data_IF_236201897879
#
_entry.id   IF_236201897879
#
_cell.length_a   1.000
_cell.length_b   1.000
_cell.length_c   1.000
_cell.angle_alpha   90.00
_cell.angle_beta   90.00
_cell.angle_gamma   90.00
#
_symmetry.space_group_name_H-M   'P 1'
#
loop_
_entity.id
_entity.type
_entity.pdbx_description
1 polymer ?
#
# COMPACT_ATOMS: atom_id res chain seq x y z
N UNK A 1 28.79 0.56 -6.70
CA UNK A 1 27.88 0.00 -7.10
C UNK A 1 27.62 -0.99 -5.28
N UNK A 2 28.97 -0.92 -4.58
CA UNK A 2 28.59 -1.26 -2.88
C UNK A 2 27.79 -0.29 -2.21
N UNK A 3 28.99 0.90 -2.18
CA UNK A 3 27.76 2.02 -1.95
C UNK A 3 26.17 2.67 -1.77
N UNK A 4 26.03 2.01 -3.35
CA UNK A 4 24.75 1.77 -3.51
C UNK A 4 23.65 0.70 -2.38
N UNK A 5 24.18 0.00 -2.58
CA UNK A 5 23.73 -1.04 -1.90
C UNK A 5 23.51 -1.07 -0.33
N UNK A 6 24.80 -0.59 0.01
CA UNK A 6 25.01 -0.11 1.55
C UNK A 6 23.75 1.13 1.84
N UNK A 7 23.70 2.33 1.08
CA UNK A 7 22.83 3.17 1.68
C UNK A 7 21.30 2.63 1.52
N UNK A 8 20.92 1.74 0.33
CA UNK A 8 19.86 0.79 0.37
C UNK A 8 18.89 0.52 1.97
N UNK A 9 20.41 -1.05 1.73
CA UNK A 9 20.11 -1.55 3.34
C UNK A 9 19.98 -0.21 4.24
N UNK A 10 20.74 0.95 5.02
CA UNK A 10 20.78 1.85 5.54
C UNK A 10 19.03 2.32 5.33
N UNK A 11 18.78 2.80 4.16
CA UNK A 11 17.57 3.50 4.26
C UNK A 11 16.35 2.88 4.91
N UNK A 12 16.34 1.37 4.15
CA UNK A 12 15.24 -0.21 4.74
C UNK A 12 15.42 0.23 6.27
N UNK A 13 16.67 0.15 7.10
CA UNK A 13 16.44 -0.15 8.56
C UNK A 13 16.19 1.12 8.98
N UNK A 14 15.69 2.62 8.50
CA UNK A 14 15.88 3.72 8.98
C UNK A 14 14.60 3.49 8.88
N UNK A 15 13.50 3.58 7.36
CA UNK A 15 12.11 3.08 7.70
C UNK A 15 11.86 2.21 8.46
N UNK A 16 12.81 1.02 8.57
CA UNK A 16 12.20 0.26 9.70
C UNK A 16 11.65 0.46 10.99
N UNK A 17 13.12 1.21 11.19
CA UNK A 17 13.08 1.82 12.67
C UNK A 17 11.87 2.86 12.93
N UNK A 18 11.58 3.74 12.57
CA UNK A 18 10.54 4.45 11.87
C UNK A 18 9.13 4.32 12.79
N UNK A 19 9.24 3.02 12.45
CA UNK A 19 7.95 2.04 12.65
C UNK A 19 7.98 1.52 14.21
N UNK A 20 8.57 1.75 14.72
CA UNK A 20 8.86 1.11 16.21
C UNK A 20 7.86 1.63 17.39
N UNK A 21 6.70 2.87 17.07
CA UNK A 21 5.57 2.71 17.61
C UNK A 21 4.45 2.36 17.15
N UNK A 22 4.30 1.85 15.82
CA UNK A 22 3.41 0.85 15.53
C UNK A 22 2.74 2.08 14.18
N UNK A 23 3.53 3.44 13.99
CA UNK A 23 3.05 4.35 13.33
C UNK A 23 3.89 5.00 12.67
N UNK A 24 3.72 5.93 11.74
CA UNK A 24 4.27 6.13 10.73
C UNK A 24 3.34 7.97 10.31
N UNK A 25 4.24 8.88 10.77
CA UNK A 25 3.60 9.91 10.71
C UNK A 25 4.06 10.60 9.33
N UNK A 26 3.03 11.80 9.19
CA UNK A 26 3.29 12.14 7.93
C UNK A 26 4.64 12.68 7.79
N UNK A 27 4.41 13.59 8.63
CA UNK A 27 6.62 14.88 8.74
C UNK A 27 7.41 13.55 9.03
N UNK A 28 7.50 12.42 9.43
CA UNK A 28 8.28 11.47 9.50
C UNK A 28 8.50 10.90 8.37
N UNK A 29 7.91 10.84 7.07
CA UNK A 29 7.75 10.66 6.20
C UNK A 29 8.54 11.32 5.06
N UNK A 30 8.04 12.17 5.37
CA UNK A 30 8.56 13.74 4.39
C UNK A 30 10.30 13.85 4.70
N UNK A 31 10.51 13.61 6.15
CA UNK A 31 11.87 13.71 6.54
C UNK A 31 12.77 12.34 6.39
N UNK A 32 12.25 11.20 5.83
CA UNK A 32 12.83 10.36 5.48
C UNK A 32 12.82 10.28 3.87
N UNK A 33 11.89 10.70 3.38
CA UNK A 33 11.88 10.97 2.32
C UNK A 33 12.96 11.90 1.25
N UNK A 34 12.88 13.32 2.26
CA UNK A 34 13.86 14.20 2.16
C UNK A 34 15.63 13.68 2.44
N UNK A 35 15.19 12.72 3.07
CA UNK A 35 16.81 12.38 3.41
C UNK A 35 17.24 11.53 1.97
N UNK A 36 16.12 10.12 1.55
CA UNK A 36 16.51 9.41 0.88
C UNK A 36 16.98 10.26 -0.52
N UNK A 37 16.48 11.02 -0.97
CA UNK A 37 16.11 11.83 -1.96
C UNK A 37 17.91 12.76 -1.94
N UNK A 38 18.70 12.89 -0.85
CA UNK A 38 19.95 13.14 -0.85
C UNK A 38 20.97 12.04 -1.16
N UNK A 39 20.19 11.17 -1.31
CA UNK A 39 21.40 9.65 -1.99
C UNK A 39 20.74 9.56 -3.20
N UNK A 40 22.22 10.03 -3.47
CA UNK A 40 22.42 10.57 -5.33
C UNK A 40 22.25 9.58 -6.26
N UNK A 41 22.80 8.02 -5.07
CA UNK A 41 22.87 6.38 -6.15
C UNK A 41 21.91 6.15 -6.31
N UNK A 42 20.63 5.91 -6.15
CA UNK A 42 19.38 5.41 -5.41
C UNK A 42 18.72 5.43 -6.46
N UNK A 43 18.17 4.39 -7.58
CA UNK A 43 17.02 4.12 -8.68
C UNK A 43 15.46 4.15 -8.67
N UNK A 44 14.35 3.87 -9.34
CA UNK A 44 13.27 4.07 -9.13
C UNK A 44 12.85 2.72 -8.49
N UNK A 45 13.48 1.85 -9.11
CA UNK A 45 13.19 0.41 -7.96
C UNK A 45 13.82 0.36 -6.93
N UNK A 46 14.55 0.99 -6.05
CA UNK A 46 15.44 1.01 -4.72
C UNK A 46 14.02 1.86 -4.04
N UNK A 47 13.70 3.28 -4.84
CA UNK A 47 12.67 3.88 -4.39
C UNK A 47 11.09 3.49 -4.11
N UNK A 48 11.20 2.50 -5.21
CA UNK A 48 9.32 1.35 -5.24
C UNK A 48 9.78 0.07 -3.80
N UNK A 49 11.26 -0.22 -4.05
CA UNK A 49 11.36 -0.68 -2.87
C UNK A 49 11.31 -0.21 -0.92
N UNK A 50 12.09 1.40 -1.06
CA UNK A 50 11.57 1.97 0.03
C UNK A 50 10.34 2.38 0.12
N UNK A 51 9.25 2.76 -0.63
CA UNK A 51 7.85 3.20 -0.72
C UNK A 51 7.07 2.12 0.48
N UNK A 52 7.65 0.70 -0.51
CA UNK A 52 7.03 -0.68 0.52
C UNK A 52 7.19 -0.77 1.44
N UNK A 53 8.22 -0.49 2.59
CA UNK A 53 8.69 -0.06 3.48
C UNK A 53 7.85 0.91 4.87
N UNK A 54 7.44 2.17 3.80
CA UNK A 54 7.39 3.23 4.27
C UNK A 54 5.46 2.73 4.61
N UNK A 55 5.24 1.97 3.42
CA UNK A 55 3.86 2.03 3.30
C UNK A 55 2.75 0.76 4.00
N UNK A 56 4.09 -0.20 4.26
CA UNK A 56 3.98 -1.34 5.12
C UNK A 56 4.09 -1.61 6.00
N UNK A 57 3.91 -2.16 7.49
CA UNK A 57 4.29 -2.27 9.03
C UNK A 57 5.31 -2.59 8.75
N UNK A 58 6.47 -2.55 9.75
CA UNK A 58 7.43 -3.32 9.85
C UNK A 58 7.67 -4.03 11.21
N UNK A 59 7.53 -5.67 11.47
CA UNK A 59 7.93 -5.80 12.46
C UNK A 59 9.27 -5.75 13.35
N UNK A 60 9.94 -6.09 14.55
CA UNK A 60 10.77 -5.95 15.29
C UNK A 60 11.43 -6.86 14.75
N UNK A 61 11.49 -8.33 14.31
CA UNK A 61 12.17 -9.19 13.76
C UNK A 61 12.68 -9.07 12.92
N UNK A 62 11.57 -8.68 11.58
CA UNK A 62 12.45 -7.62 10.58
C UNK A 62 13.29 -6.92 10.49
N UNK A 63 12.75 -5.73 11.67
CA UNK A 63 13.84 -4.20 11.47
C UNK A 63 15.31 -5.12 12.02
N UNK A 64 15.39 -6.09 12.85
CA UNK A 64 16.01 -7.04 13.23
C UNK A 64 17.40 -7.78 12.17
N UNK A 65 16.26 -8.23 11.17
CA UNK A 65 17.31 -9.00 9.90
C UNK A 65 17.83 -7.92 9.22
N UNK A 66 17.02 -6.79 9.22
CA UNK A 66 17.93 -5.67 8.44
C UNK A 66 18.98 -5.19 8.65
N UNK A 67 18.64 -4.31 10.16
CA UNK A 67 20.16 -4.36 10.43
C UNK A 67 21.26 -5.29 10.02
N UNK A 68 20.92 -6.81 10.86
CA UNK A 68 21.92 -7.67 10.40
C UNK A 68 22.78 -7.69 9.01
N UNK A 69 21.70 -7.30 8.37
CA UNK A 69 21.99 -7.46 6.66
C UNK A 69 22.53 -6.01 6.59
N UNK A 70 22.88 -5.52 7.34
CA UNK A 70 23.48 -3.50 7.24
C UNK A 70 24.94 -4.22 7.60
N UNK A 71 24.60 -4.72 8.76
CA UNK A 71 25.99 -4.90 10.00
C UNK A 71 27.02 -6.17 8.94
N UNK A 72 26.38 -7.18 7.94
CA UNK A 72 26.93 -7.64 7.39
C UNK A 72 27.88 -7.31 5.97
N UNK A 73 26.92 -6.35 5.68
CA UNK A 73 27.12 -5.22 4.12
C UNK A 73 28.31 -4.59 4.72
N UNK A 74 28.92 -4.15 5.67
CA UNK A 74 29.55 -3.00 6.21
C UNK A 74 30.95 -3.81 6.44
N UNK A 75 32.10 -3.80 5.46
CA UNK A 75 33.08 -4.61 5.22
C UNK A 75 34.19 -3.51 5.73
N UNK A 76 34.34 -2.15 5.47
CA UNK A 76 35.73 -1.41 6.28
C UNK A 76 34.65 -0.33 6.90
N UNK A 77 35.76 0.04 7.92
CA UNK A 77 35.90 1.65 8.87
C UNK A 77 35.34 2.63 8.13
N UNK A 78 35.52 2.82 6.57
CA UNK A 78 35.16 3.65 5.44
C UNK A 78 33.98 3.72 5.24
N UNK A 79 33.15 1.85 4.90
CA UNK A 79 31.94 1.85 4.95
C UNK A 79 30.67 2.71 6.19
N UNK A 80 31.64 2.10 7.41
CA UNK A 80 30.85 2.80 8.88
C UNK A 80 30.91 4.28 9.11
N UNK A 81 31.88 4.83 8.46
CA UNK A 81 31.45 6.09 8.39
C UNK A 81 30.76 6.64 7.60
N UNK A 82 30.70 6.26 6.21
CA UNK A 82 29.50 6.82 5.51
C UNK A 82 28.27 6.31 6.43
N UNK A 83 28.14 5.66 6.84
CA UNK A 83 26.61 4.79 6.88
C UNK A 83 25.72 5.53 8.65
N UNK A 84 27.42 6.41 9.51
CA UNK A 84 26.78 6.73 10.58
C UNK A 84 26.89 8.43 10.42
N UNK A 85 27.72 8.63 9.03
CA UNK A 85 27.30 10.26 8.40
C UNK A 85 25.57 10.45 8.07
N UNK A 86 25.21 9.13 7.13
CA UNK A 86 23.93 9.69 6.76
C UNK A 86 22.89 9.56 7.95
N UNK A 87 23.41 8.55 8.85
CA UNK A 87 22.48 8.52 10.22
C UNK A 87 22.27 9.67 10.94
N UNK A 88 23.43 10.57 11.00
CA UNK A 88 23.50 11.68 11.80
C UNK A 88 22.35 12.71 11.09
N UNK A 89 23.01 12.88 9.41
CA UNK A 89 21.61 14.32 8.52
C UNK A 89 20.76 13.67 8.80
N UNK A 90 20.06 12.41 9.58
CA UNK A 90 18.54 12.15 9.53
C UNK A 90 18.53 12.40 10.91
N UNK A 91 19.18 11.91 11.81
CA UNK A 91 18.68 12.66 13.08
C UNK A 91 18.75 13.78 13.29
N UNK A 92 19.40 14.91 12.21
CA UNK A 92 19.42 16.10 12.54
C UNK A 92 18.92 16.97 11.50
N UNK A 93 17.81 16.35 10.41
CA UNK A 93 17.15 16.65 9.47
C UNK A 93 16.16 17.85 9.79
N UNK A 94 15.64 17.55 11.00
CA UNK A 94 14.66 18.27 11.21
C UNK A 94 14.41 19.09 12.75
N UNK A 95 16.22 19.69 12.56
CA UNK A 95 16.55 20.35 13.66
C UNK A 95 16.12 20.40 14.86
N UNK A 96 15.52 19.46 15.29
CA UNK A 96 15.31 18.72 16.82
C UNK A 96 15.39 17.07 16.96
N UNK A 97 16.63 17.28 17.48
CA UNK A 97 17.29 15.56 17.80
C UNK A 97 16.44 15.67 18.86
N UNK A 98 15.91 14.37 18.85
CA UNK A 98 14.90 13.89 20.41
C UNK A 98 15.71 13.22 20.51
N UNK A 99 15.42 12.73 21.93
CA UNK A 99 16.00 11.47 22.75
C UNK A 99 15.50 9.90 22.39
N UNK A 100 15.13 9.35 21.42
CA UNK A 100 14.66 8.20 20.99
C UNK A 100 15.35 8.58 19.68
N UNK A 101 15.63 9.61 19.08
CA UNK A 101 16.39 9.63 17.84
C UNK A 101 18.14 9.47 18.03
N UNK A 102 18.36 10.35 18.95
CA UNK A 102 20.19 10.34 19.62
C UNK A 102 20.27 8.60 20.60
N UNK A 103 19.31 8.00 20.85
CA UNK A 103 19.50 7.02 21.15
C UNK A 103 20.07 5.56 20.57
N UNK A 104 18.99 5.99 19.00
CA UNK A 104 19.11 4.91 18.07
C UNK A 104 20.21 4.83 17.38
N UNK A 105 21.01 6.49 17.16
CA UNK A 105 22.43 6.61 16.52
C UNK A 105 23.09 6.35 17.73
N UNK A 106 22.89 6.43 18.86
CA UNK A 106 24.37 5.30 20.07
C UNK A 106 23.91 3.53 19.93
N UNK A 107 22.71 3.20 19.29
CA UNK A 107 22.68 1.77 19.50
C UNK A 107 23.18 1.62 17.96
N UNK A 108 22.73 1.91 17.07
CA UNK A 108 23.49 1.44 16.11
C UNK A 108 24.56 1.57 16.05
N UNK A 109 25.45 2.86 16.49
CA UNK A 109 26.84 2.38 16.71
C UNK A 109 27.72 1.83 17.20
N UNK A 110 26.39 1.23 18.37
CA UNK A 110 27.34 0.04 19.32
C UNK A 110 27.20 -1.25 18.76
N UNK A 111 26.26 -1.38 17.62
CA UNK A 111 26.02 -2.46 16.84
C UNK A 111 27.17 -2.85 16.03
N UNK A 112 27.32 -1.51 15.11
CA UNK A 112 28.53 -1.54 14.47
C UNK A 112 30.09 -1.55 14.98
N UNK A 113 30.23 -1.18 16.02
CA UNK A 113 31.12 -1.14 16.55
C UNK A 113 31.76 -2.09 17.38
N UNK A 114 30.65 -3.17 17.82
CA UNK A 114 30.84 -4.17 18.75
C UNK A 114 30.67 -5.58 17.63
N UNK A 115 30.17 -5.58 16.50
CA UNK A 115 29.70 -6.52 15.85
C UNK A 115 28.46 -7.68 16.52
N UNK A 116 28.05 -7.01 17.42
CA UNK A 116 26.82 -7.71 18.35
C UNK A 116 25.41 -7.40 17.59
N UNK A 117 24.59 -8.61 18.03
CA UNK A 117 23.38 -8.77 17.29
C UNK A 117 22.28 -8.10 18.26
N UNK A 118 22.07 -7.10 19.07
CA UNK A 118 21.54 -6.43 20.05
C UNK A 118 20.90 -5.18 20.43
N UNK A 119 19.93 -4.68 19.01
CA UNK A 119 19.18 -4.13 18.68
C UNK A 119 17.61 -4.31 20.12
N UNK A 120 17.81 -5.28 20.63
CA UNK A 120 17.00 -5.72 20.93
C UNK A 120 16.43 -5.14 22.35
N UNK A 121 17.21 -4.31 23.12
CA UNK A 121 16.81 -3.66 24.56
C UNK A 121 16.13 -2.30 24.14
N UNK A 122 16.21 -1.71 22.79
CA UNK A 122 15.36 -0.38 22.79
C UNK A 122 13.89 -0.78 22.25
N UNK A 123 13.74 -1.63 21.06
CA UNK A 123 12.30 -2.15 21.16
C UNK A 123 11.37 -2.62 21.78
N UNK A 124 12.11 -3.79 22.32
CA UNK A 124 10.88 -3.82 23.90
C UNK A 124 10.73 -2.89 25.00
N UNK A 125 10.90 -1.69 24.99
CA UNK A 125 11.03 -1.04 25.99
C UNK A 125 9.75 0.15 25.82
N UNK A 126 9.34 0.79 24.41
CA UNK A 126 9.12 1.22 23.97
C UNK A 126 6.92 0.85 24.21
N UNK A 127 6.75 -0.37 23.55
CA UNK A 127 5.86 -0.83 23.43
C UNK A 127 5.24 -2.08 24.64
N UNK A 128 4.20 -1.71 25.41
CA UNK A 128 3.21 -2.25 25.71
C UNK A 128 1.83 -3.28 24.83
N UNK A 129 2.60 -3.57 23.76
CA UNK A 129 1.41 -3.75 22.89
C UNK A 129 1.68 -5.35 22.27
N UNK A 130 0.49 -6.00 22.04
CA UNK A 130 0.88 -7.69 21.82
C UNK A 130 1.32 -8.18 20.28
N UNK A 131 2.47 -9.25 21.28
CA UNK A 131 3.63 -10.13 20.04
C UNK A 131 1.89 -10.70 18.93
N UNK A 132 2.02 -10.02 17.89
CA UNK A 132 1.90 -10.17 17.05
C UNK A 132 3.02 -11.16 16.29
N UNK A 133 3.20 -12.39 16.44
CA UNK A 133 3.95 -13.32 15.62
C UNK A 133 3.35 -12.58 14.07
N UNK A 134 4.51 -11.82 13.48
CA UNK A 134 4.11 -11.92 11.89
C UNK A 134 4.62 -13.15 11.25
N UNK A 135 4.83 -14.48 11.52
CA UNK A 135 5.72 -15.09 10.63
C UNK A 135 6.39 -14.74 9.54
N UNK A 136 8.13 -14.67 9.46
CA UNK A 136 8.92 -14.78 8.62
C UNK A 136 8.19 -15.40 7.34
N UNK A 137 6.95 -15.63 6.43
CA UNK A 137 6.81 -15.92 5.75
C UNK A 137 5.98 -15.39 4.49
N UNK A 138 6.13 -13.75 4.85
CA UNK A 138 6.08 -12.86 4.15
C UNK A 138 6.94 -12.00 4.00
N UNK A 139 7.71 -12.71 2.38
CA UNK A 139 8.58 -11.78 2.39
C UNK A 139 8.13 -10.53 1.31
N UNK A 140 8.53 -9.66 1.87
CA UNK A 140 7.54 -8.71 1.31
C UNK A 140 8.33 -7.56 -0.58
N UNK A 141 9.80 -8.28 -0.21
CA UNK A 141 10.16 -7.82 -1.50
C UNK A 141 10.55 -8.74 -2.77
N UNK A 142 9.50 -9.71 -2.80
CA UNK A 142 9.38 -11.06 -3.43
C UNK A 142 8.37 -10.41 -3.92
N UNK A 143 7.50 -10.05 -2.94
CA UNK A 143 5.96 -9.50 -3.54
C UNK A 143 5.71 -7.66 -4.14
N UNK A 144 7.30 -7.61 -4.31
CA UNK A 144 7.06 -5.85 -4.97
C UNK A 144 5.94 -5.67 -6.28
N UNK A 145 6.51 -6.82 -7.11
CA UNK A 145 4.92 -6.65 -8.33
C UNK A 145 3.85 -6.22 -7.65
N UNK A 146 3.58 -7.12 -6.38
CA UNK A 146 2.12 -7.03 -6.35
C UNK A 146 1.94 -5.48 -5.95
N UNK A 147 3.06 -5.16 -4.80
CA UNK A 147 2.69 -3.82 -4.38
C UNK A 147 2.72 -2.58 -5.07
N UNK A 148 3.47 -2.77 -6.39
CA UNK A 148 3.55 -1.59 -7.56
C UNK A 148 2.36 -1.59 -8.61
N UNK A 149 1.81 -2.87 -8.71
CA UNK A 149 0.82 -3.31 -9.88
C UNK A 149 -0.77 -3.52 -8.83
N UNK A 150 -0.96 -3.83 -7.62
CA UNK A 150 -1.57 -4.05 -7.01
C UNK A 150 -1.87 -3.89 -5.35
N UNK A 151 -1.69 -2.71 -5.15
CA UNK A 151 -1.73 -2.13 -3.61
C UNK A 151 -2.62 -3.08 -2.91
N UNK A 152 -3.80 -3.39 -3.34
CA UNK A 152 -5.40 -3.63 -2.44
C UNK A 152 -4.55 -5.04 -2.47
N UNK A 153 -4.12 -6.13 -3.30
CA UNK A 153 -3.73 -6.88 -2.92
C UNK A 153 -2.68 -7.57 -2.07
N UNK A 154 -1.65 -6.43 -2.57
CA UNK A 154 -0.57 -6.59 -1.32
C UNK A 154 -1.15 -6.08 -0.04
N UNK A 155 -1.80 -5.27 0.32
CA UNK A 155 -2.15 -5.11 1.78
C UNK A 155 -3.24 -6.40 2.27
N UNK A 156 -4.12 -6.60 1.69
CA UNK A 156 -4.90 -7.34 2.31
C UNK A 156 -3.94 -8.90 2.51
N UNK A 157 -2.83 -9.29 1.47
CA UNK A 157 -2.04 -10.33 1.96
C UNK A 157 -1.16 -9.81 3.27
N UNK A 158 -0.54 -8.82 3.36
CA UNK A 158 0.44 -8.22 4.49
C UNK A 158 -0.54 -8.25 5.87
N UNK A 159 -2.02 -8.24 5.88
CA UNK A 159 -2.65 -7.85 7.01
C UNK A 159 -3.92 -8.80 7.19
N UNK A 160 -4.30 -9.72 6.30
CA UNK A 160 -4.93 -10.87 6.41
C UNK A 160 -4.33 -12.09 5.60
N UNK A 161 -3.40 -12.53 5.47
CA UNK A 161 -2.98 -13.72 5.31
C UNK A 161 -3.29 -15.09 5.76
N UNK A 162 -3.47 -14.85 7.00
CA UNK A 162 -4.12 -15.83 8.45
C UNK A 162 -5.23 -16.22 8.36
N UNK A 163 -6.61 -14.92 7.66
CA UNK A 163 -8.04 -15.23 6.84
C UNK A 163 -7.91 -16.44 6.26
N UNK A 164 -9.01 -17.40 6.52
CA UNK A 164 -9.07 -18.88 5.76
C UNK A 164 -9.82 -18.56 4.29
N UNK A 165 -10.68 -17.07 4.39
CA UNK A 165 -11.59 -16.85 2.92
C UNK A 165 -10.43 -16.19 2.17
N UNK A 166 -8.78 -15.39 2.40
CA UNK A 166 -8.20 -15.09 1.53
C UNK A 166 -7.29 -16.32 0.91
N UNK A 167 -7.21 -17.59 2.05
CA UNK A 167 -6.39 -18.49 1.46
C UNK A 167 -7.13 -20.12 0.36
N UNK A 168 -8.54 -19.89 0.72
CA UNK A 168 -8.88 -20.50 -0.36
C UNK A 168 -9.60 -19.87 -1.83
N UNK A 169 -9.23 -18.39 -2.10
CA UNK A 169 -9.74 -18.10 -3.37
C UNK A 169 -7.98 -18.02 -4.30
N UNK A 170 -8.72 -18.73 -5.35
CA UNK A 170 -7.07 -18.45 -6.55
C UNK A 170 -6.29 -17.45 -6.36
N UNK A 171 -5.24 -17.26 -6.70
CA UNK A 171 -4.59 -15.64 -6.21
C UNK A 171 -4.97 -14.85 -7.17
N UNK A 172 -5.07 -15.35 -8.87
CA UNK A 172 -5.17 -14.82 -10.23
C UNK A 172 -6.49 -14.41 -10.15
N UNK A 173 -7.54 -14.96 -9.04
CA UNK A 173 -8.73 -14.49 -9.06
C UNK A 173 -9.22 -13.45 -8.07
N UNK A 174 -8.07 -13.20 -7.48
CA UNK A 174 -7.96 -11.80 -5.93
C UNK A 174 -7.41 -11.00 -6.78
N UNK A 175 -6.27 -11.14 -7.11
CA UNK A 175 -5.83 -9.80 -7.92
C UNK A 175 -6.72 -8.98 -9.13
N UNK A 176 -7.26 -9.85 -9.85
CA UNK A 176 -8.33 -9.47 -10.50
C UNK A 176 -9.23 -8.30 -9.75
N UNK A 177 -10.19 -9.34 -8.46
CA UNK A 177 -11.23 -8.55 -7.79
C UNK A 177 -10.41 -7.22 -7.10
N UNK A 178 -9.50 -7.44 -6.54
CA UNK A 178 -8.73 -6.33 -6.28
C UNK A 178 -8.29 -5.03 -6.86
N UNK A 179 -7.90 -5.36 -7.97
CA UNK A 179 -8.27 -4.36 -9.22
C UNK A 179 -9.67 -3.81 -9.34
N UNK A 180 -11.27 -4.83 -9.81
CA UNK A 180 -11.90 -4.09 -9.69
C UNK A 180 -12.65 -3.67 -8.85
N UNK A 181 -12.19 -4.09 -7.38
CA UNK A 181 -12.43 -3.40 -6.03
C UNK A 181 -12.13 -1.98 -6.30
N UNK A 182 -11.29 -1.34 -6.36
CA UNK A 182 -10.44 -0.31 -6.49
C UNK A 182 -11.15 0.29 -7.50
N UNK A 183 -11.39 0.48 -8.48
CA UNK A 183 -12.56 0.98 -9.90
C UNK A 183 -13.91 1.45 -8.95
N UNK A 184 -14.28 0.39 -8.16
CA UNK A 184 -15.62 0.54 -7.41
C UNK A 184 -15.39 1.60 -6.60
N UNK A 185 -14.30 1.42 -5.49
CA UNK A 185 -13.77 2.50 -4.47
C UNK A 185 -13.75 4.14 -5.19
N UNK A 186 -12.70 3.76 -6.72
CA UNK A 186 -12.94 5.41 -6.63
C UNK A 186 -14.40 6.00 -7.55
N UNK A 187 -15.40 5.31 -7.84
CA UNK A 187 -16.54 5.59 -8.32
C UNK A 187 -16.97 6.22 -6.99
N UNK A 188 -17.37 5.09 -5.98
CA UNK A 188 -17.85 5.71 -4.50
C UNK A 188 -17.10 7.10 -4.06
N UNK A 189 -15.80 7.24 -4.37
CA UNK A 189 -15.24 8.63 -3.61
C UNK A 189 -15.56 9.62 -4.43
N UNK A 190 -15.96 9.38 -5.51
CA UNK A 190 -15.84 10.89 -6.42
C UNK A 190 -15.23 12.11 -6.25
N UNK A 191 -16.03 13.03 -5.87
CA UNK A 191 -15.42 13.91 -5.07
C UNK A 191 -15.40 14.55 -3.69
N UNK A 192 -16.47 13.57 -3.41
CA UNK A 192 -16.70 13.59 -1.79
C UNK A 192 -16.50 12.94 -0.90
N UNK A 193 -16.75 12.92 0.42
CA UNK A 193 -16.89 11.53 1.92
C UNK A 193 -17.51 10.24 1.29
N UNK A 194 -16.72 9.00 0.74
CA UNK A 194 -17.60 7.95 1.26
C UNK A 194 -18.31 7.47 2.27
N UNK A 195 -19.85 7.43 1.71
CA UNK A 195 -20.70 7.17 3.10
C UNK A 195 -21.01 5.95 2.92
N UNK A 196 -21.62 5.00 4.31
CA UNK A 196 -21.81 4.23 4.80
C UNK A 196 -22.90 2.96 3.23
N UNK A 197 -23.44 3.86 2.93
CA UNK A 197 -24.63 3.39 1.51
C UNK A 197 -23.56 2.81 0.90
N UNK A 198 -22.54 3.84 0.49
CA UNK A 198 -21.88 3.40 -0.90
C UNK A 198 -21.05 2.08 -0.49
N UNK A 199 -20.37 1.80 0.84
CA UNK A 199 -19.28 0.96 1.44
C UNK A 199 -20.69 -0.36 0.99
N UNK A 200 -21.89 -0.31 1.92
CA UNK A 200 -22.93 -1.39 1.77
C UNK A 200 -22.67 -1.93 0.36
N UNK A 201 -23.25 -0.80 -0.70
CA UNK A 201 -23.28 -1.35 -2.51
C UNK A 201 -21.99 -2.04 -2.96
N UNK A 202 -20.90 -1.53 -2.67
CA UNK A 202 -19.57 -1.79 -2.61
C UNK A 202 -19.22 -3.47 -2.67
N UNK A 203 -19.82 -3.80 -0.95
CA UNK A 203 -19.53 -5.26 -0.46
C UNK A 203 -21.11 -6.08 -1.12
N UNK A 204 -21.98 -5.48 -1.10
CA UNK A 204 -22.78 -6.23 -1.91
C UNK A 204 -22.76 -6.91 -3.21
N UNK A 205 -22.28 -5.68 -3.95
CA UNK A 205 -21.78 -6.22 -5.43
C UNK A 205 -20.72 -7.09 -5.59
N UNK A 206 -19.87 -6.95 -4.52
CA UNK A 206 -18.36 -7.66 -4.57
C UNK A 206 -19.04 -9.27 -4.32
N UNK A 207 -19.73 -9.20 -3.46
CA UNK A 207 -20.44 -10.19 -2.34
C UNK A 207 -21.26 -11.48 -3.81
N UNK A 208 -22.15 -10.56 -4.68
CA UNK A 208 -23.32 -11.24 -5.73
C UNK A 208 -22.44 -11.73 -7.09
N UNK A 209 -21.51 -10.15 -7.33
CA UNK A 209 -21.12 -10.94 -8.83
C UNK A 209 -19.99 -11.70 -8.64
N UNK A 210 -19.09 -11.99 -7.53
CA UNK A 210 -17.91 -12.96 -7.31
C UNK A 210 -18.31 -13.95 -6.73
N UNK A 211 -19.28 -14.15 -5.66
CA UNK A 211 -19.93 -15.32 -4.59
C UNK A 211 -18.97 -15.10 -3.89
N UNK A 212 -18.36 -14.39 -3.03
CA UNK A 212 -17.79 -14.04 -1.97
C UNK A 212 -18.10 -14.43 -0.68
N UNK A 213 -17.65 -14.29 0.68
CA UNK A 213 -18.59 -14.87 2.02
C UNK A 213 -18.57 -12.90 1.94
N UNK A 214 -18.96 -12.87 3.04
CA UNK A 214 -19.65 -11.70 3.85
C UNK A 214 -18.23 -11.18 4.43
N UNK A 215 -16.95 -12.08 5.43
CA UNK A 215 -16.04 -11.47 5.39
C UNK A 215 -15.04 -10.83 4.67
N UNK A 216 -14.49 -11.44 3.63
CA UNK A 216 -13.84 -11.37 2.45
C UNK A 216 -13.78 -10.22 1.38
N UNK A 217 -15.57 -9.82 1.03
CA UNK A 217 -16.12 -9.32 0.60
C UNK A 217 -15.81 -7.36 1.53
N UNK A 218 -16.06 -7.64 2.83
CA UNK A 218 -15.45 -6.48 3.60
C UNK A 218 -14.16 -6.10 3.54
N UNK A 219 -13.49 -6.94 3.30
CA UNK A 219 -11.99 -6.82 3.76
C UNK A 219 -11.58 -6.30 2.24
N UNK A 220 -12.21 -6.89 1.25
CA UNK A 220 -11.22 -5.93 -0.38
C UNK A 220 -12.13 -4.76 -0.03
N UNK A 221 -13.55 -4.28 0.34
CA UNK A 221 -14.14 -3.45 0.63
C UNK A 221 -13.17 -2.19 1.35
N UNK A 222 -12.92 -2.73 2.10
CA UNK A 222 -11.82 -1.93 3.27
C UNK A 222 -10.36 -1.40 2.96
N UNK A 223 -10.07 -2.32 2.05
CA UNK A 223 -8.63 -2.07 1.83
C UNK A 223 -8.60 -1.54 0.16
N UNK A 224 -9.96 -1.54 -0.70
CA UNK A 224 -10.21 -0.72 -1.98
C UNK A 224 -10.09 0.88 -1.16
N UNK A 225 -10.93 1.24 -0.20
CA UNK A 225 -11.40 2.53 -0.14
C UNK A 225 -10.37 3.29 0.41
N UNK A 226 -9.69 2.66 1.53
CA UNK A 226 -8.44 2.97 2.23
C UNK A 226 -7.31 3.56 1.02
N UNK A 227 -7.17 2.35 0.19
CA UNK A 227 -6.14 2.76 -0.94
C UNK A 227 -6.70 4.33 -1.82
N UNK A 228 -7.73 4.16 -1.72
CA UNK A 228 -7.99 5.82 -2.97
C UNK A 228 -8.03 6.97 -1.73
N UNK A 229 -8.19 6.72 -1.04
CA UNK A 229 -7.65 7.82 0.21
C UNK A 229 -6.25 8.37 0.45
N UNK A 230 -5.70 7.38 0.03
CA UNK A 230 -4.29 7.72 -0.40
C UNK A 230 -4.09 8.34 -1.26
N UNK A 231 -4.89 8.82 -2.36
CA UNK A 231 -4.33 9.62 -3.40
C UNK A 231 -3.75 8.68 -4.57
N UNK A 232 -4.16 7.37 -4.90
CA UNK A 232 -3.41 6.36 -5.57
C UNK A 232 -4.20 6.79 -7.07
N UNK A 233 -3.44 6.38 -8.04
CA UNK A 233 -3.77 6.85 -9.81
C UNK A 233 -4.05 5.87 -10.26
N UNK A 234 -5.35 6.25 -10.41
CA UNK A 234 -6.76 5.70 -11.14
C UNK A 234 -6.43 5.16 -12.73
N UNK A 235 -5.41 6.04 -13.17
CA UNK A 235 -4.40 5.82 -14.68
C UNK A 235 -4.13 4.37 -14.43
N UNK A 236 -3.34 4.16 -13.60
CA UNK A 236 -2.51 2.58 -13.54
C UNK A 236 -3.57 1.72 -13.33
N UNK A 237 -4.27 1.96 -12.52
CA UNK A 237 -5.10 1.07 -11.79
C UNK A 237 -5.88 0.48 -13.24
N UNK A 238 -6.47 1.91 -13.49
CA UNK A 238 -7.32 1.37 -14.97
C UNK A 238 -7.13 0.71 -15.85
N UNK A 239 -5.70 1.07 -16.23
CA UNK A 239 -4.25 0.96 -17.15
C UNK A 239 -4.15 -0.98 -17.07
N UNK A 240 -4.22 -1.28 -15.71
CA UNK A 240 -3.70 -2.81 -15.19
C UNK A 240 -5.64 -3.71 -15.64
N UNK A 241 -6.43 -3.24 -15.31
CA UNK A 241 -7.75 -3.58 -15.57
C UNK A 241 -7.62 -3.74 -17.17
N UNK A 242 -7.39 -2.73 -17.66
CA UNK A 242 -7.87 -3.12 -19.55
C UNK A 242 -6.63 -4.34 -19.89
N UNK A 243 -5.72 -4.20 -19.62
CA UNK A 243 -4.44 -5.07 -19.90
C UNK A 243 -4.66 -7.01 -19.47
N UNK A 244 -5.91 -6.77 -18.70
CA UNK A 244 -6.11 -8.35 -17.80
C UNK A 244 -7.79 -8.32 -18.42
N UNK A 245 -8.15 -7.65 -19.33
CA UNK A 245 -9.84 -8.00 -19.38
C UNK A 245 -9.55 -7.82 -21.04
N UNK A 246 -10.69 -9.15 -21.24
CA UNK A 246 -11.13 -8.78 -22.31
C UNK A 246 -12.58 -7.66 -22.75
N UNK A 247 -12.62 -7.45 -23.90
CA UNK A 247 -13.98 -6.24 -24.17
C UNK A 247 -14.98 -6.66 -23.81
N UNK A 248 -15.78 -7.70 -23.40
CA UNK A 248 -17.06 -8.26 -22.85
C UNK A 248 -16.70 -8.08 -21.34
N UNK A 249 -16.06 -8.06 -20.56
CA UNK A 249 -15.22 -8.18 -19.37
C UNK A 249 -15.68 -6.49 -19.05
N UNK A 250 -14.87 -5.79 -20.10
CA UNK A 250 -15.27 -4.56 -19.45
C UNK A 250 -16.43 -3.40 -19.62
N UNK A 251 -16.91 -4.07 -20.84
CA UNK A 251 -18.77 -3.29 -20.92
C UNK A 251 -19.42 -3.90 -19.25
N UNK A 252 -19.19 -5.38 -18.77
CA UNK A 252 -19.59 -5.65 -17.84
C UNK A 252 -19.39 -4.74 -16.78
N UNK A 253 -17.67 -4.54 -16.36
CA UNK A 253 -17.40 -4.12 -15.45
C UNK A 253 -18.11 -2.82 -15.09
N UNK A 254 -18.11 -1.75 -16.77
CA UNK A 254 -18.57 -0.66 -16.19
C UNK A 254 -20.58 -0.91 -15.94
N UNK A 255 -20.98 -1.58 -16.36
CA UNK A 255 -22.28 -1.59 -15.70
C UNK A 255 -22.24 -2.37 -14.45
N UNK A 256 -21.53 -2.73 -13.70
CA UNK A 256 -21.25 -3.00 -11.95
C UNK A 256 -21.11 -1.75 -11.58
N UNK A 257 -19.66 -0.89 -12.46
CA UNK A 257 -19.41 0.82 -12.09
C UNK A 257 -20.82 1.38 -11.47
N UNK A 258 -22.21 1.61 -12.63
CA UNK A 258 -23.39 2.34 -12.83
C UNK A 258 -24.17 1.36 -11.48
N UNK A 259 -24.46 0.46 -11.29
CA UNK A 259 -24.66 0.03 -10.08
C UNK A 259 -24.41 0.13 -8.68
N UNK A 260 -23.05 0.49 -8.35
CA UNK A 260 -22.63 1.11 -7.74
C UNK A 260 -22.92 2.24 -7.26
N UNK A 261 -23.01 3.52 -8.08
CA UNK A 261 -23.32 4.84 -8.23
C UNK A 261 -24.71 5.18 -8.29
N UNK A 262 -25.57 3.89 -8.30
CA UNK A 262 -27.19 3.74 -8.75
C UNK A 262 -27.50 3.30 -6.86
N UNK A 263 -26.39 3.01 -5.98
CA UNK A 263 -27.29 2.26 -5.06
C UNK A 263 -27.62 3.15 -3.97
N UNK A 264 -26.63 4.55 -3.66
CA UNK A 264 -27.32 5.79 -3.03
C UNK A 264 -28.40 6.73 -4.04
N UNK A 265 -28.95 7.29 -2.87
CA UNK A 265 -30.55 7.82 -3.16
C UNK A 265 -30.59 8.57 -4.29
N UNK A 266 -29.63 9.18 -4.90
CA UNK A 266 -29.33 9.91 -6.10
C UNK A 266 -27.64 9.79 -6.30
N UNK A 267 -27.71 9.12 -7.76
CA UNK A 267 -26.19 9.35 -8.53
C UNK A 267 -25.84 11.05 -8.83
N UNK A 268 -24.03 10.88 -8.03
CA UNK A 268 -23.96 12.69 -8.62
C UNK A 268 -23.38 12.55 -9.84
N UNK A 269 -22.97 13.60 -10.67
CA UNK A 269 -22.58 14.06 -11.65
C UNK A 269 -20.92 13.53 -11.64
N UNK A 270 -20.28 13.40 -10.41
CA UNK A 270 -18.74 13.48 -10.41
C UNK A 270 -18.75 12.13 -10.23
N UNK A 271 -19.42 10.93 -9.62
CA UNK A 271 -19.53 9.41 -10.21
C UNK A 271 -19.40 9.25 -11.08
N UNK A 272 -20.71 9.62 -12.01
CA UNK A 272 -21.22 9.41 -13.65
C UNK A 272 -19.42 10.29 -14.57
N UNK A 273 -19.31 11.38 -14.12
CA UNK A 273 -18.04 11.65 -14.62
C UNK A 273 -16.79 10.88 -14.69
N UNK A 274 -16.19 10.04 -13.17
CA UNK A 274 -15.55 9.11 -12.86
C UNK A 274 -15.54 8.01 -13.83
N UNK A 275 -17.05 7.15 -13.81
CA UNK A 275 -17.42 6.50 -14.97
C UNK A 275 -16.93 6.44 -16.20
N UNK A 276 -17.28 7.42 -16.63
CA UNK A 276 -16.99 7.83 -18.07
C UNK A 276 -15.54 8.14 -18.42
N UNK A 277 -14.42 8.43 -17.43
CA UNK A 277 -13.49 8.97 -17.50
C UNK A 277 -12.51 7.27 -17.52
N UNK A 278 -13.18 6.35 -16.93
CA UNK A 278 -12.61 4.73 -16.61
C UNK A 278 -13.07 3.95 -17.99
N UNK A 279 -14.28 4.25 -18.44
CA UNK A 279 -14.73 3.50 -19.56
C UNK A 279 -13.86 4.06 -20.63
N UNK A 280 -13.64 5.19 -20.74
CA UNK A 280 -12.47 5.50 -21.77
C UNK A 280 -11.51 5.33 -21.61
N UNK A 281 -10.81 5.33 -20.44
CA UNK A 281 -9.84 4.38 -20.11
C UNK A 281 -9.61 3.31 -20.47
N UNK A 282 -10.78 2.23 -20.44
CA UNK A 282 -10.89 1.22 -20.90
C UNK A 282 -11.47 0.47 -22.12
N UNK A 283 -10.93 1.68 -23.22
CA UNK A 283 -11.37 2.28 -24.23
C UNK A 283 -12.78 1.22 -25.05
N UNK A 284 -13.65 1.90 -23.90
CA UNK A 284 -15.38 1.14 -24.63
C UNK A 284 -15.51 2.32 -25.30
N UNK A 285 -16.97 1.82 -26.06
CA UNK A 285 -17.02 2.64 -27.19
C UNK A 285 -18.87 3.21 -26.47
N UNK A 286 -18.45 4.40 -27.01
CA UNK A 286 -19.85 5.74 -26.21
C UNK A 286 -21.24 4.76 -26.46
N UNK A 287 -21.66 3.99 -27.18
CA UNK A 287 -22.76 3.69 -27.10
C UNK A 287 -22.94 1.89 -26.22
N UNK A 288 -21.39 1.31 -25.30
CA UNK A 288 -21.38 0.37 -24.63
C UNK A 288 -21.71 1.15 -23.13
N UNK A 289 -21.07 2.14 -22.96
CA UNK A 289 -20.96 3.02 -22.00
C UNK A 289 -23.15 3.74 -22.03
N UNK A 290 -23.46 3.80 -22.85
CA UNK A 290 -24.65 4.66 -22.70
C UNK A 290 -25.83 3.48 -22.46
N UNK A 291 -25.50 2.53 -23.00
CA UNK A 291 -26.32 0.98 -22.89
C UNK A 291 -26.00 0.60 -21.37
N UNK A 292 -24.86 0.83 -20.83
CA UNK A 292 -24.27 0.25 -19.11
C UNK A 292 -25.07 1.64 -18.40
N UNK A 293 -25.16 2.60 -18.71
CA UNK A 293 -26.16 3.83 -18.01
C UNK A 293 -27.69 3.44 -17.71
N UNK A 294 -27.71 2.82 -19.01
CA UNK A 294 -29.35 2.35 -19.02
C UNK A 294 -30.00 1.10 -18.18
N UNK A 295 -28.95 0.56 -17.70
CA UNK A 295 -29.11 -1.00 -17.26
C UNK A 295 -29.77 -0.83 -16.05
N UNK A 296 -29.58 0.52 -15.44
CA UNK A 296 -30.68 0.72 -14.26
C UNK A 296 -31.72 0.83 -14.75
N UNK A 297 -32.31 0.15 -13.91
CA UNK A 297 -34.25 0.61 -14.40
C UNK A 297 -34.65 1.98 -14.00
N UNK A 298 -35.88 2.08 -15.03
CA UNK A 298 -36.25 3.90 -15.09
C UNK A 298 -37.00 3.78 -13.72
N UNK A 299 -37.39 3.40 -12.73
CA UNK A 299 -38.10 3.57 -11.72
C UNK A 299 -36.75 3.76 -10.80
N UNK A 300 -35.52 3.19 -10.51
CA UNK A 300 -35.01 3.37 -9.50
C UNK A 300 -33.84 4.61 -10.13
N UNK A 301 -33.58 4.89 -11.26
CA UNK A 301 -33.46 6.33 -11.76
C UNK A 301 -33.46 7.67 -10.95
N UNK A 302 -33.38 7.86 -9.58
CA UNK A 302 -33.67 8.95 -8.79
C UNK A 302 -32.17 9.68 -9.07
N UNK A 303 -31.89 9.87 -10.62
CA UNK A 303 -31.11 10.95 -11.05
C UNK A 303 -30.54 11.00 -12.22
N UNK A 304 -30.49 9.85 -12.83
CA UNK A 304 -29.52 9.56 -13.91
C UNK A 304 -30.40 9.90 -15.13
#
# INVERSE_FOLDING_TARGET
MIQRDLLLKLAKLVVAASWADGKLEVSEINVLKDLIFSFDDLDERDWQTLDLYIESPVSEAECNELLQDLIDAVASEADKAVVMDKLRELVEADGIVTEDESRLLAEVKSCLDNKKTGLLTFLSSLSGIGRQRRSSRFNREERIDDFIKNRVYFNILTEHAASVAVTEMPEDAMRRLCLYSSLFAFVAKGDEVISDEEKTAITQVIQTAYGLTDELASIVCAASLQLVQKNTDKYEITRSVYQQTSYPERVTLVKVLFQIANACDKTSNDEINTISQIADLLRLQRTDFIAAKFCIAKEDRKGL
#
